data_IF_325684207800
#
_entry.id   IF_325684207800
#
_cell.length_a   1.000
_cell.length_b   1.000
_cell.length_c   1.000
_cell.angle_alpha   90.00
_cell.angle_beta   90.00
_cell.angle_gamma   90.00
#
_symmetry.space_group_name_H-M   'P 1'
#
loop_
_entity.id
_entity.type
_entity.pdbx_description
1 polymer ?
#
# COMPACT_ATOMS: atom_id res chain seq x y z
N UNK A 1 -59.28 21.41 60.06
CA UNK A 1 -61.28 21.42 59.17
C UNK A 1 -60.24 22.66 58.08
N UNK A 2 -60.49 21.52 56.46
CA UNK A 2 -60.34 22.48 55.95
C UNK A 2 -61.73 22.69 55.32
N UNK A 3 -61.88 23.54 54.56
CA UNK A 3 -63.90 23.61 54.17
C UNK A 3 -63.67 23.16 52.63
N UNK A 4 -65.03 22.16 52.35
CA UNK A 4 -65.46 21.77 50.87
C UNK A 4 -65.66 23.06 49.72
N UNK A 5 -64.66 22.81 48.97
CA UNK A 5 -65.50 23.46 47.97
C UNK A 5 -66.54 22.87 46.98
N UNK A 6 -67.25 23.98 46.87
CA UNK A 6 -68.31 23.85 45.72
C UNK A 6 -68.03 22.85 44.47
N UNK A 7 -68.76 21.74 44.18
CA UNK A 7 -68.36 21.47 42.37
C UNK A 7 -68.91 22.29 41.77
N UNK A 8 -68.40 22.28 40.79
CA UNK A 8 -68.44 23.37 39.63
C UNK A 8 -69.85 22.28 38.78
N UNK A 9 -70.37 22.70 37.77
CA UNK A 9 -71.16 22.04 37.24
C UNK A 9 -70.40 21.74 35.74
N UNK A 10 -71.07 20.50 35.18
CA UNK A 10 -70.55 20.55 33.75
C UNK A 10 -70.86 21.46 32.72
N UNK A 11 -70.03 21.41 32.02
CA UNK A 11 -69.79 22.02 30.58
C UNK A 11 -71.15 21.90 29.60
N UNK A 12 -71.68 23.00 29.13
CA UNK A 12 -72.33 22.46 28.40
C UNK A 12 -72.37 21.54 26.99
N UNK A 13 -72.79 20.65 26.62
CA UNK A 13 -72.30 19.45 25.30
C UNK A 13 -72.92 20.53 24.33
N UNK A 14 -72.02 21.04 23.43
CA UNK A 14 -71.54 21.46 22.27
C UNK A 14 -72.21 20.41 21.17
N UNK A 15 -73.40 20.01 20.51
CA UNK A 15 -73.67 19.80 19.40
C UNK A 15 -73.21 20.20 18.25
N UNK A 16 -72.75 19.38 18.29
CA UNK A 16 -71.78 19.85 16.58
C UNK A 16 -72.86 19.64 15.27
N UNK A 17 -72.67 20.56 14.38
CA UNK A 17 -73.80 20.05 13.17
C UNK A 17 -73.77 18.96 12.85
N UNK A 18 -74.96 17.88 12.23
CA UNK A 18 -75.02 16.92 11.84
C UNK A 18 -74.44 16.27 10.89
N UNK A 19 -73.42 15.16 10.63
CA UNK A 19 -72.68 14.95 9.54
C UNK A 19 -73.65 14.82 8.09
N UNK A 20 -73.06 15.10 6.71
CA UNK A 20 -74.02 15.24 5.89
C UNK A 20 -73.63 13.61 5.88
N UNK A 21 -75.02 13.43 4.73
CA UNK A 21 -75.37 11.66 4.77
C UNK A 21 -73.85 10.94 3.79
N UNK A 22 -73.04 10.10 4.17
CA UNK A 22 -72.41 9.44 3.61
C UNK A 22 -73.46 9.33 1.85
N UNK A 23 -72.77 9.96 0.84
CA UNK A 23 -73.05 9.41 -0.82
C UNK A 23 -72.79 7.91 -0.94
N UNK A 24 -73.40 6.97 -0.98
CA UNK A 24 -73.17 5.96 -1.38
C UNK A 24 -71.81 5.74 -2.96
N UNK A 25 -70.74 5.55 -3.10
CA UNK A 25 -70.04 5.55 -3.80
C UNK A 25 -70.39 4.85 -5.00
N UNK A 26 -70.17 4.98 -6.02
CA UNK A 26 -70.40 4.04 -7.31
C UNK A 26 -69.52 3.01 -7.56
N UNK A 27 -70.48 1.57 -7.61
CA UNK A 27 -69.95 0.49 -7.39
C UNK A 27 -68.51 0.30 -8.62
N UNK A 28 -67.14 0.17 -8.31
CA UNK A 28 -66.59 0.49 -9.22
C UNK A 28 -65.25 1.10 -9.80
N UNK A 29 -65.34 2.28 -8.65
CA UNK A 29 -64.16 3.44 -8.33
C UNK A 29 -62.94 2.48 -7.06
N UNK A 30 -62.33 1.69 -7.60
CA UNK A 30 -61.14 1.28 -6.68
C UNK A 30 -59.95 2.60 -7.39
N UNK A 31 -59.80 3.66 -6.05
CA UNK A 31 -58.70 4.39 -6.67
C UNK A 31 -57.64 3.66 -7.18
N UNK A 32 -56.75 4.32 -8.13
CA UNK A 32 -55.65 3.58 -8.86
C UNK A 32 -54.77 2.95 -7.54
N UNK A 33 -53.74 2.07 -7.39
CA UNK A 33 -52.98 1.96 -6.45
C UNK A 33 -51.90 3.35 -7.01
N UNK A 34 -51.44 3.62 -5.77
CA UNK A 34 -50.40 4.47 -5.40
C UNK A 34 -49.25 3.56 -6.07
N UNK A 35 -48.50 3.63 -6.97
CA UNK A 35 -47.35 3.26 -7.49
C UNK A 35 -45.94 3.88 -7.19
N UNK A 36 -46.08 2.93 -5.94
CA UNK A 36 -44.26 3.25 -5.52
C UNK A 36 -43.14 3.12 -6.08
N UNK A 37 -43.32 3.15 -7.29
CA UNK A 37 -42.66 3.04 -8.68
C UNK A 37 -41.44 4.25 -8.72
N UNK A 38 -41.64 5.22 -7.83
CA UNK A 38 -40.69 6.13 -8.42
C UNK A 38 -39.66 5.94 -6.87
N UNK A 39 -40.24 5.17 -6.14
CA UNK A 39 -39.22 4.83 -5.12
C UNK A 39 -38.03 3.83 -5.37
N UNK A 40 -39.12 2.42 -6.28
CA UNK A 40 -38.27 1.32 -6.65
C UNK A 40 -36.99 1.94 -7.84
N UNK A 41 -37.24 2.82 -8.50
CA UNK A 41 -36.72 3.16 -9.76
C UNK A 41 -35.23 3.86 -8.89
N UNK A 42 -35.53 4.97 -8.17
CA UNK A 42 -34.99 5.76 -7.20
C UNK A 42 -33.76 4.67 -6.36
N UNK A 43 -34.19 3.54 -5.90
CA UNK A 43 -33.25 2.63 -5.08
C UNK A 43 -32.34 2.08 -6.30
N UNK A 44 -33.09 1.34 -7.46
CA UNK A 44 -31.98 1.14 -8.47
C UNK A 44 -31.00 1.50 -9.32
N UNK A 45 -31.42 3.39 -9.28
CA UNK A 45 -30.65 4.09 -10.08
C UNK A 45 -29.16 4.23 -8.93
N UNK A 46 -29.86 4.39 -7.69
CA UNK A 46 -28.56 4.39 -6.12
C UNK A 46 -27.72 3.34 -6.59
N UNK A 47 -28.28 1.96 -6.22
CA UNK A 47 -27.62 0.94 -6.54
C UNK A 47 -26.68 0.44 -7.85
N UNK A 48 -27.23 1.10 -9.24
CA UNK A 48 -26.03 1.49 -10.04
C UNK A 48 -24.59 2.32 -10.35
N UNK A 49 -25.08 3.70 -9.66
CA UNK A 49 -24.36 4.65 -9.35
C UNK A 49 -23.18 4.15 -8.34
N UNK A 50 -23.73 3.62 -7.46
CA UNK A 50 -22.42 3.11 -5.92
C UNK A 50 -21.87 1.78 -6.60
N UNK A 51 -22.51 0.79 -7.94
CA UNK A 51 -21.92 -0.19 -8.40
C UNK A 51 -20.34 0.06 -8.98
N UNK A 52 -21.08 1.46 -10.18
CA UNK A 52 -20.24 2.26 -10.66
C UNK A 52 -19.04 3.12 -10.13
N UNK A 53 -19.28 3.30 -9.42
CA UNK A 53 -18.27 4.34 -8.54
C UNK A 53 -17.27 3.28 -7.68
N UNK A 54 -17.74 2.23 -7.16
CA UNK A 54 -16.98 1.11 -6.79
C UNK A 54 -15.72 0.57 -7.79
N UNK A 55 -16.34 0.26 -9.01
CA UNK A 55 -16.14 -0.20 -9.92
C UNK A 55 -15.28 0.39 -10.45
N UNK A 56 -14.59 2.19 -10.54
CA UNK A 56 -14.00 2.67 -11.05
C UNK A 56 -13.01 3.19 -9.69
N UNK A 57 -13.00 2.91 -8.69
CA UNK A 57 -12.26 2.89 -7.75
C UNK A 57 -11.57 1.99 -7.36
N UNK A 58 -11.76 0.90 -7.79
CA UNK A 58 -11.11 -0.80 -8.02
C UNK A 58 -10.24 -0.32 -9.06
N UNK A 59 -10.90 0.06 -10.42
CA UNK A 59 -9.98 0.03 -11.66
C UNK A 59 -8.38 1.31 -11.11
N UNK A 60 -9.01 2.18 -10.51
CA UNK A 60 -8.13 3.21 -10.19
C UNK A 60 -7.00 2.36 -9.22
N UNK A 61 -7.93 2.19 -8.28
CA UNK A 61 -6.47 1.40 -7.58
C UNK A 61 -5.95 -0.08 -8.04
N UNK A 62 -6.55 -0.67 -8.80
CA UNK A 62 -5.46 -1.75 -10.05
C UNK A 62 -4.78 -0.79 -11.02
N UNK A 63 -5.48 -0.03 -11.30
CA UNK A 63 -4.43 0.66 -12.24
C UNK A 63 -2.74 1.40 -11.88
N UNK A 64 -2.87 2.05 -10.75
CA UNK A 64 -1.86 2.39 -9.51
C UNK A 64 -1.27 0.88 -9.34
N UNK A 65 -1.99 0.23 -8.74
CA UNK A 65 -0.90 -0.75 -8.42
C UNK A 65 -0.24 -1.97 -9.88
N UNK A 66 -1.13 -2.05 -10.80
CA UNK A 66 -0.08 -2.36 -11.70
C UNK A 66 1.11 -1.01 -12.66
N UNK A 67 0.17 -0.46 -12.64
CA UNK A 67 1.57 0.42 -12.96
C UNK A 67 2.54 1.24 -12.31
N UNK A 68 2.49 0.05 -11.09
CA UNK A 68 3.70 0.38 -10.10
C UNK A 68 4.25 -1.27 -10.35
N UNK A 69 3.89 -2.14 -10.86
CA UNK A 69 4.47 -3.52 -11.18
C UNK A 69 4.67 -3.52 -12.99
N UNK A 70 4.42 -2.91 -13.83
CA UNK A 70 4.20 -3.27 -14.99
C UNK A 70 5.22 -1.74 -15.37
N UNK A 71 4.93 -0.71 -15.29
CA UNK A 71 6.15 0.27 -15.38
C UNK A 71 7.10 0.01 -15.07
N UNK A 72 8.08 -0.86 -14.97
CA UNK A 72 9.38 -0.54 -14.74
C UNK A 72 9.78 0.96 -14.18
N UNK A 73 10.43 1.56 -12.88
CA UNK A 73 10.76 2.64 -12.73
C UNK A 73 11.01 3.60 -13.71
N UNK A 74 9.53 4.25 -14.09
CA UNK A 74 10.29 5.15 -15.49
C UNK A 74 11.32 6.14 -14.82
N UNK A 75 11.49 7.17 -15.82
CA UNK A 75 12.86 8.00 -15.54
C UNK A 75 13.07 8.74 -14.09
N UNK A 76 12.86 8.13 -13.13
CA UNK A 76 13.45 8.74 -11.97
C UNK A 76 12.60 7.64 -10.86
N UNK A 77 11.97 6.40 -11.06
CA UNK A 77 11.67 5.79 -9.96
C UNK A 77 12.52 4.62 -9.78
N UNK A 78 12.98 3.92 -8.30
CA UNK A 78 13.76 2.91 -7.97
C UNK A 78 14.01 2.32 -9.23
N UNK A 79 15.38 2.13 -9.62
CA UNK A 79 15.54 0.98 -10.30
C UNK A 79 16.18 -0.58 -9.64
N UNK A 80 15.60 -1.64 -9.12
CA UNK A 80 15.72 -2.62 -8.66
C UNK A 80 16.45 -3.81 -9.32
N UNK A 81 17.71 -3.45 -9.12
CA UNK A 81 18.88 -4.80 -9.19
C UNK A 81 17.89 -6.07 -8.69
N UNK A 82 18.36 -7.26 -9.62
CA UNK A 82 18.15 -9.05 -9.07
C UNK A 82 19.56 -9.10 -8.48
N UNK A 83 19.54 -9.75 -6.89
CA UNK A 83 20.67 -10.14 -6.41
C UNK A 83 20.15 -12.08 -5.89
N UNK A 84 21.15 -12.17 -5.76
CA UNK A 84 21.19 -13.99 -5.44
C UNK A 84 21.87 -14.16 -4.82
N UNK A 85 21.98 -14.82 -3.70
CA UNK A 85 22.59 -15.33 -2.35
C UNK A 85 23.07 -16.40 -2.86
N UNK A 86 24.30 -16.57 -2.27
CA UNK A 86 25.38 -17.63 -2.99
C UNK A 86 26.46 -18.70 -1.56
N UNK A 87 25.91 -19.14 -0.63
CA UNK A 87 27.31 -19.05 0.59
C UNK A 87 28.09 -20.19 0.30
N UNK A 88 29.12 -19.80 1.03
CA UNK A 88 30.11 -20.71 1.08
C UNK A 88 30.57 -20.74 2.71
N UNK A 89 31.34 -21.89 2.69
CA UNK A 89 31.91 -21.87 4.24
C UNK A 89 32.33 -20.99 4.62
N UNK A 90 33.00 -19.95 4.21
CA UNK A 90 34.14 -18.72 4.80
C UNK A 90 33.42 -17.35 4.08
N UNK A 91 32.10 -17.24 3.64
CA UNK A 91 31.77 -16.25 3.11
C UNK A 91 30.12 -15.96 2.78
N UNK A 92 29.55 -15.07 2.78
CA UNK A 92 28.07 -14.77 2.23
C UNK A 92 28.53 -13.97 1.25
N UNK A 93 28.18 -14.73 -0.07
CA UNK A 93 28.02 -14.27 -1.11
C UNK A 93 27.08 -13.28 -2.41
N UNK A 94 27.00 -12.43 -2.53
CA UNK A 94 25.93 -11.82 -2.83
C UNK A 94 26.41 -11.94 -4.89
N UNK A 95 25.31 -12.43 -5.97
CA UNK A 95 25.62 -11.95 -7.26
C UNK A 95 24.90 -11.61 -7.38
N UNK A 96 25.28 -10.45 -8.51
CA UNK A 96 24.25 -9.39 -8.90
C UNK A 96 23.87 -10.57 -10.48
N UNK A 97 22.36 -10.59 -10.53
CA UNK A 97 21.76 -11.43 -11.72
C UNK A 97 20.94 -10.61 -12.70
N UNK A 98 20.38 -9.09 -11.87
CA UNK A 98 20.26 -8.41 -13.45
C UNK A 98 20.39 -7.03 -13.12
N UNK A 99 20.61 -5.85 -13.76
CA UNK A 99 20.55 -4.59 -13.72
C UNK A 99 19.98 -3.90 -14.66
N UNK A 100 19.04 -3.83 -14.32
CA UNK A 100 18.25 -3.00 -15.61
C UNK A 100 18.85 -1.97 -16.63
N UNK A 101 19.10 -0.61 -15.58
CA UNK A 101 20.16 0.56 -15.46
C UNK A 101 21.72 0.81 -15.46
N UNK A 102 21.83 1.41 -16.17
CA UNK A 102 23.42 2.06 -15.35
C UNK A 102 23.37 2.59 -14.19
N UNK A 103 24.16 2.05 -13.17
CA UNK A 103 24.70 2.44 -11.76
C UNK A 103 26.27 2.57 -11.90
N UNK A 104 26.67 3.68 -11.36
CA UNK A 104 27.65 3.83 -11.66
C UNK A 104 28.93 2.66 -10.26
N UNK A 105 30.04 2.20 -10.29
CA UNK A 105 30.31 1.81 -9.35
C UNK A 105 30.65 3.18 -8.14
N UNK A 106 31.13 4.45 -8.63
CA UNK A 106 31.55 5.50 -7.12
C UNK A 106 29.97 6.50 -6.75
N UNK A 107 29.24 5.75 -7.51
CA UNK A 107 27.71 6.49 -7.02
C UNK A 107 27.22 5.34 -6.13
N UNK A 108 27.53 4.15 -6.54
CA UNK A 108 26.72 2.64 -5.41
C UNK A 108 27.30 2.77 -4.42
N UNK A 109 26.51 2.41 -3.51
CA UNK A 109 26.91 2.63 -2.23
C UNK A 109 26.79 0.94 -1.95
N UNK A 110 27.32 0.79 -0.90
CA UNK A 110 27.35 -0.71 0.13
C UNK A 110 27.01 -0.14 1.05
N UNK A 111 26.06 -0.92 2.07
CA UNK A 111 25.64 -0.90 3.32
C UNK A 111 24.86 -1.86 4.19
N UNK A 112 25.61 -2.17 5.50
CA UNK A 112 25.03 -3.30 6.00
C UNK A 112 25.20 -3.04 7.77
N UNK A 113 23.62 -2.97 8.04
CA UNK A 113 22.82 -3.40 9.41
C UNK A 113 23.17 -4.75 10.01
N UNK A 114 23.75 -4.71 11.32
CA UNK A 114 23.93 -5.54 12.19
C UNK A 114 22.29 -6.14 13.01
N UNK A 115 22.04 -7.62 12.68
CA UNK A 115 20.63 -7.82 13.12
C UNK A 115 20.33 -7.03 14.20
N UNK A 116 21.22 -7.38 15.24
CA UNK A 116 20.99 -7.13 17.03
C UNK A 116 20.42 -5.84 17.63
N UNK A 117 21.09 -4.77 16.91
CA UNK A 117 21.23 -3.40 17.12
C UNK A 117 20.99 -2.46 16.32
N UNK A 118 20.55 -2.65 15.03
CA UNK A 118 20.13 -2.26 13.61
C UNK A 118 20.98 -1.34 13.42
N UNK A 119 23.00 -1.07 14.09
CA UNK A 119 23.68 -0.21 13.79
C UNK A 119 24.57 -0.45 12.67
N UNK A 120 24.66 0.75 12.09
CA UNK A 120 25.49 -0.18 10.49
C UNK A 120 26.98 -0.30 10.57
N UNK A 121 27.17 -0.64 10.30
CA UNK A 121 28.42 -1.76 10.86
C UNK A 121 29.43 -1.33 9.62
N UNK A 122 30.34 -1.06 10.24
CA UNK A 122 31.80 -0.59 9.23
C UNK A 122 32.63 -2.13 8.94
N UNK A 123 32.28 -1.76 7.83
CA UNK A 123 33.59 -2.04 6.96
C UNK A 123 33.01 -1.09 6.00
N UNK A 124 33.83 0.17 5.69
CA UNK A 124 33.45 1.69 6.03
C UNK A 124 31.59 1.70 5.83
N UNK A 125 31.21 2.21 6.66
CA UNK A 125 29.90 2.38 7.13
C UNK A 125 28.67 2.99 6.01
N UNK A 126 29.52 3.25 4.72
CA UNK A 126 28.82 3.82 3.13
C UNK A 126 30.47 3.69 2.44
N UNK A 127 30.14 2.20 1.82
CA UNK A 127 31.19 2.33 0.83
C UNK A 127 30.68 2.35 -0.44
N UNK A 128 31.43 3.10 -1.38
CA UNK A 128 31.18 2.99 -2.58
C UNK A 128 32.09 1.41 -3.15
N UNK A 129 31.25 0.81 -4.02
CA UNK A 129 31.58 -0.58 -4.73
C UNK A 129 32.59 -0.30 -5.03
N UNK A 130 33.13 1.24 -5.98
CA UNK A 130 34.74 1.16 -6.49
C UNK A 130 35.46 1.02 -5.49
N UNK A 131 35.01 1.18 -4.22
CA UNK A 131 35.54 1.44 -3.16
C UNK A 131 36.12 0.18 -2.46
N UNK A 132 34.89 -0.60 -2.68
CA UNK A 132 35.40 -2.09 -2.22
C UNK A 132 36.10 -3.09 -3.23
N UNK A 133 36.42 -2.57 -4.49
CA UNK A 133 37.42 -3.26 -5.45
C UNK A 133 38.27 -3.74 -4.98
N UNK A 134 38.87 -3.08 -3.66
CA UNK A 134 39.71 -3.71 -2.62
C UNK A 134 39.50 -3.83 -1.41
N UNK A 135 39.75 -5.36 -0.74
CA UNK A 135 38.91 -5.28 0.48
C UNK A 135 39.13 -4.60 1.31
N UNK A 136 37.51 -4.54 1.96
CA UNK A 136 37.91 -3.74 3.37
C UNK A 136 36.74 -4.11 4.43
N UNK A 137 37.80 -4.37 5.39
CA UNK A 137 36.73 -4.65 6.36
C UNK A 137 36.08 -5.85 6.80
N UNK A 138 36.40 -7.48 5.74
CA UNK A 138 35.98 -8.47 5.15
C UNK A 138 34.66 -8.02 3.99
N UNK A 139 34.96 -7.04 4.02
CA UNK A 139 33.89 -6.92 2.26
C UNK A 139 34.97 -6.89 1.29
N UNK A 140 34.51 -7.19 -0.47
CA UNK A 140 34.94 -6.97 -1.49
C UNK A 140 33.85 -7.26 -2.14
N UNK A 141 34.16 -6.23 -3.16
CA UNK A 141 33.12 -5.96 -4.86
C UNK A 141 34.09 -6.97 -5.66
N UNK A 142 33.83 -7.63 -6.38
CA UNK A 142 34.17 -7.97 -7.44
C UNK A 142 33.81 -7.85 -8.66
N UNK A 143 33.97 -7.16 -9.41
CA UNK A 143 33.89 -6.90 -10.63
C UNK A 143 34.06 -7.76 -11.67
N UNK A 144 32.75 -7.66 -12.84
CA UNK A 144 33.51 -8.90 -13.97
C UNK A 144 34.69 -8.29 -14.65
N UNK A 145 35.01 -7.47 -14.30
CA UNK A 145 36.13 -7.00 -15.26
C UNK A 145 36.75 -5.57 -14.41
N UNK A 146 38.25 -5.68 -13.94
CA UNK A 146 39.14 -4.86 -13.13
C UNK A 146 38.64 -3.19 -13.16
N UNK A 147 38.59 -3.04 -14.87
CA UNK A 147 38.09 -1.57 -15.57
C UNK A 147 36.60 -1.57 -15.51
N UNK A 148 35.67 -2.20 -14.97
CA UNK A 148 34.76 -2.02 -15.23
C UNK A 148 34.47 -0.36 -13.83
N UNK A 149 33.48 0.43 -14.52
CA UNK A 149 33.01 1.65 -13.82
C UNK A 149 31.72 1.60 -13.51
N UNK A 150 30.76 0.42 -14.27
CA UNK A 150 29.66 0.26 -13.64
C UNK A 150 29.21 -0.82 -13.35
N UNK A 151 28.08 -1.10 -11.79
CA UNK A 151 27.47 -2.50 -11.97
C UNK A 151 27.31 -3.18 -13.24
N UNK A 152 27.55 -4.59 -13.22
CA UNK A 152 27.08 -5.11 -14.54
C UNK A 152 26.59 -6.34 -13.71
N UNK A 153 25.83 -7.22 -14.64
CA UNK A 153 25.33 -8.50 -14.04
C UNK A 153 26.67 -9.90 -14.32
N UNK A 154 26.60 -10.59 -13.06
CA UNK A 154 27.37 -11.18 -12.83
C UNK A 154 28.61 -10.99 -12.01
N UNK A 155 28.35 -9.55 -11.51
CA UNK A 155 29.40 -8.98 -10.56
C UNK A 155 28.85 -9.63 -8.80
N UNK A 156 30.17 -9.81 -8.26
CA UNK A 156 29.94 -10.35 -6.92
C UNK A 156 30.30 -9.73 -6.01
N UNK A 157 29.59 -9.82 -4.40
CA UNK A 157 30.05 -9.07 -3.38
C UNK A 157 30.21 -10.13 -2.38
N UNK A 158 31.72 -10.30 -1.97
CA UNK A 158 31.72 -11.18 -0.78
C UNK A 158 31.65 -10.50 0.43
N UNK A 159 31.32 -11.46 2.07
CA UNK A 159 31.37 -10.82 2.98
C UNK A 159 31.94 -11.77 3.63
N UNK A 160 33.22 -11.34 4.55
CA UNK A 160 33.70 -12.33 5.43
C UNK A 160 32.79 -13.34 6.58
N UNK A 161 32.51 -14.25 6.49
CA UNK A 161 31.95 -14.90 7.77
C UNK A 161 32.57 -14.68 9.16
N UNK A 162 33.99 -15.02 8.75
CA UNK A 162 34.88 -14.41 10.25
C UNK A 162 34.65 -13.21 10.52
N UNK A 163 34.69 -11.93 9.80
CA UNK A 163 34.14 -10.86 10.64
C UNK A 163 32.80 -10.85 10.50
N UNK A 164 31.54 -11.01 9.78
CA UNK A 164 30.36 -11.04 9.99
C UNK A 164 29.66 -12.23 10.26
N UNK A 165 29.68 -13.31 11.90
CA UNK A 165 29.24 -14.59 11.51
C UNK A 165 27.82 -14.72 12.08
N UNK A 166 27.04 -13.90 12.35
CA UNK A 166 25.67 -13.80 11.97
C UNK A 166 24.92 -13.89 11.18
N UNK A 167 24.30 -14.99 10.73
CA UNK A 167 23.13 -14.18 10.24
C UNK A 167 21.80 -13.27 10.77
N UNK A 168 21.06 -12.81 9.23
CA UNK A 168 19.90 -11.80 9.37
C UNK A 168 20.80 -10.56 9.50
N UNK A 169 21.88 -10.18 9.42
CA UNK A 169 22.88 -8.68 8.86
C UNK A 169 21.88 -8.36 7.85
N UNK A 170 21.46 -6.78 7.75
CA UNK A 170 20.82 -6.08 6.83
C UNK A 170 21.26 -5.45 5.90
N UNK A 171 21.63 -5.81 4.49
CA UNK A 171 22.28 -5.25 3.28
C UNK A 171 21.78 -4.62 2.70
N UNK A 172 22.17 -3.53 2.03
CA UNK A 172 21.32 -2.36 1.19
C UNK A 172 22.33 -2.13 0.27
N UNK A 173 22.06 -1.83 -0.73
CA UNK A 173 22.54 -1.69 -1.89
C UNK A 173 21.77 -0.14 -2.50
N UNK A 174 23.05 0.96 -2.80
CA UNK A 174 21.65 2.10 -2.99
C UNK A 174 22.80 2.55 -4.18
N UNK A 175 21.78 3.74 -4.86
CA UNK A 175 22.72 4.81 -6.20
C UNK A 175 22.21 6.50 -5.65
N UNK A 176 22.81 7.30 -4.95
CA UNK A 176 22.60 8.46 -4.41
C UNK A 176 21.47 7.96 -3.43
N UNK A 177 20.01 8.32 -3.60
CA UNK A 177 19.04 8.12 -2.45
C UNK A 177 18.24 7.42 -3.07
N UNK A 178 19.21 6.42 -4.20
CA UNK A 178 17.49 5.67 -4.32
C UNK A 178 18.11 4.05 -3.85
N UNK A 179 17.55 3.39 -3.30
CA UNK A 179 17.52 2.05 -2.37
C UNK A 179 17.43 1.29 -3.91
N UNK A 180 18.62 0.41 -4.31
CA UNK A 180 18.56 -0.41 -5.62
C UNK A 180 18.27 -1.91 -5.12
N UNK A 181 18.80 -2.22 -3.86
CA UNK A 181 18.23 -3.84 -3.23
C UNK A 181 18.82 -4.00 -2.11
N UNK A 182 17.69 -4.99 -1.11
CA UNK A 182 17.54 -4.79 -0.02
C UNK A 182 17.41 -6.13 0.36
N UNK A 183 18.33 -6.96 1.36
CA UNK A 183 18.42 -8.26 1.71
C UNK A 183 19.14 -8.82 3.07
N UNK A 184 18.89 -9.96 3.30
CA UNK A 184 19.45 -10.24 4.71
C UNK A 184 20.50 -11.44 4.45
N UNK A 185 21.54 -11.56 4.86
CA UNK A 185 22.26 -12.60 4.93
C UNK A 185 22.05 -13.60 6.17
#
# INVERSE_FOLDING_TARGET
>A
MQPSQPSQPPPPQQWGPPSPPAYPYPPGYYPPPRSDSGKIVLIIVAVVVIGVLVTVVLAAVLYVMAGTLITGPGPGGPQLIGISRADTSTHWVLRVDSVPARHALTTTTFQMRWSANSTIVNPPGLATLNALKTPSGGVQFLPVTSSATNLEVSSVITISKTSYPSAGNTVTIADGSNVLWTGTL
#
